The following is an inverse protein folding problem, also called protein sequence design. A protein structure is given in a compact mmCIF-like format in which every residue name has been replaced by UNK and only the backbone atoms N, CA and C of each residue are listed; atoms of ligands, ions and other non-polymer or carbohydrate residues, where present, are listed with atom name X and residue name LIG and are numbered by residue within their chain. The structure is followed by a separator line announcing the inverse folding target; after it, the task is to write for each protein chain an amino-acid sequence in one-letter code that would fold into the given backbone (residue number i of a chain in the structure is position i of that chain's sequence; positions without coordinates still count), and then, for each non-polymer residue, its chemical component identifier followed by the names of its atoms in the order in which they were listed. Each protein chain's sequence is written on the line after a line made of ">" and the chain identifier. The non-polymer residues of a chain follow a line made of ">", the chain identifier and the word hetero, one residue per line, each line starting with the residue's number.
data_IF_763188282471
#
_entry.id   IF_763188282471
#
_cell.length_a   1.000
_cell.length_b   1.000
_cell.length_c   1.000
_cell.angle_alpha   90.00
_cell.angle_beta   90.00
_cell.angle_gamma   90.00
#
_symmetry.space_group_name_H-M   'P 1'
#
loop_
_entity.id
_entity.type
_entity.pdbx_description
1 polymer ?
#
# COMPACT_ATOMS: atom_id res chain seq x y z
N UNK A 1 16.06 -1.98 -3.08
CA UNK A 1 14.24 -2.48 -3.40
C UNK A 1 13.90 -1.16 -3.88
N UNK A 2 12.59 -1.88 -4.42
CA UNK A 2 11.78 -0.93 -5.38
C UNK A 2 10.94 0.12 -4.58
N UNK A 3 10.85 1.15 -4.67
CA UNK A 3 9.22 1.75 -3.97
C UNK A 3 8.92 2.54 -5.02
N UNK A 4 7.38 2.81 -4.56
CA UNK A 4 6.54 3.80 -5.20
C UNK A 4 6.01 5.10 -4.49
N UNK A 5 6.48 6.28 -4.86
CA UNK A 5 6.26 7.15 -3.87
C UNK A 5 5.15 8.29 -4.66
N UNK A 6 4.35 8.62 -4.40
CA UNK A 6 3.35 9.78 -5.39
C UNK A 6 3.37 10.95 -4.61
N UNK A 7 3.63 12.07 -4.82
CA UNK A 7 3.99 13.52 -4.93
C UNK A 7 2.83 14.17 -4.13
N UNK A 8 3.01 14.56 -2.97
CA UNK A 8 1.72 15.13 -2.30
C UNK A 8 1.15 15.93 -2.68
N UNK A 9 2.22 17.39 -3.78
CA UNK A 9 1.33 18.26 -4.04
C UNK A 9 0.76 17.89 -5.75
N UNK A 10 1.06 16.81 -6.17
CA UNK A 10 0.99 16.95 -7.91
C UNK A 10 0.39 15.29 -7.96
N UNK A 11 0.28 14.32 -7.65
CA UNK A 11 -0.10 12.91 -7.86
C UNK A 11 0.62 11.96 -8.46
N UNK A 12 1.98 12.88 -8.89
CA UNK A 12 2.82 11.91 -9.85
C UNK A 12 3.52 10.98 -9.01
N UNK A 13 3.29 9.69 -9.98
CA UNK A 13 4.28 8.40 -9.36
C UNK A 13 5.34 8.60 -9.66
N UNK A 14 6.39 8.25 -8.69
CA UNK A 14 7.74 8.21 -8.50
C UNK A 14 8.67 7.11 -8.56
N UNK A 15 8.82 6.19 -9.33
CA UNK A 15 9.36 4.71 -8.83
C UNK A 15 11.17 5.09 -8.43
N UNK A 16 11.56 4.65 -7.62
CA UNK A 16 13.01 4.80 -6.99
C UNK A 16 13.07 3.09 -6.11
N UNK A 17 14.51 3.52 -6.38
CA UNK A 17 14.91 2.33 -5.60
C UNK A 17 15.47 3.20 -4.12
N UNK A 18 15.55 2.27 -3.33
CA UNK A 18 16.24 2.66 -1.62
C UNK A 18 17.14 1.36 -1.16
N UNK A 19 18.04 1.92 -0.43
CA UNK A 19 19.36 1.18 0.06
C UNK A 19 19.17 0.57 1.66
N UNK A 20 17.72 1.32 2.36
CA UNK A 20 17.61 0.90 3.35
C UNK A 20 17.42 2.58 4.25
N UNK A 21 17.28 3.59 3.78
CA UNK A 21 17.00 4.45 4.44
C UNK A 21 15.36 4.53 5.04
N UNK A 22 15.38 5.05 6.01
CA UNK A 22 13.81 5.55 6.85
C UNK A 22 13.29 6.46 5.97
N UNK A 23 13.72 7.47 4.87
CA UNK A 23 13.33 9.10 4.71
C UNK A 23 13.93 9.59 3.43
N UNK A 24 13.56 9.36 2.53
CA UNK A 24 13.99 9.60 1.26
C UNK A 24 13.56 10.76 0.76
N UNK A 25 14.21 11.66 0.11
CA UNK A 25 14.15 13.28 -0.27
C UNK A 25 13.28 12.81 -1.85
N UNK A 26 12.62 12.84 -2.10
CA UNK A 26 11.80 12.87 -3.94
C UNK A 26 11.51 13.65 -4.77
N UNK A 27 12.20 14.25 -5.61
CA UNK A 27 11.71 15.15 -6.51
C UNK A 27 10.83 14.54 -7.79
N UNK A 28 9.97 15.00 -8.09
CA UNK A 28 8.96 14.34 -8.74
C UNK A 28 9.53 15.23 -10.64
N UNK A 29 8.53 14.69 -11.41
CA UNK A 29 8.92 15.13 -12.55
C UNK A 29 8.53 16.54 -12.55
N UNK A 30 7.37 17.42 -12.13
CA UNK A 30 6.95 18.81 -11.63
C UNK A 30 8.24 19.26 -10.92
N UNK A 31 9.29 18.94 -10.75
CA UNK A 31 10.03 19.74 -9.67
C UNK A 31 9.95 19.88 -8.20
N UNK A 32 8.99 19.03 -7.61
CA UNK A 32 8.44 19.53 -6.49
C UNK A 32 9.44 18.37 -5.65
N UNK A 33 10.22 18.74 -4.64
CA UNK A 33 11.17 18.17 -3.51
C UNK A 33 10.56 18.20 -2.26
N UNK A 34 10.16 16.88 -1.83
CA UNK A 34 9.27 16.15 -0.65
C UNK A 34 10.25 14.89 -0.12
N UNK A 35 9.58 14.73 0.97
CA UNK A 35 10.27 13.32 2.04
C UNK A 35 9.26 12.66 1.81
N UNK A 36 9.78 11.25 1.17
CA UNK A 36 8.99 9.85 1.35
C UNK A 36 9.63 9.44 2.49
N UNK A 37 8.54 9.42 3.53
CA UNK A 37 8.73 8.58 4.47
C UNK A 37 8.55 6.81 4.07
N UNK A 38 9.68 6.07 3.86
CA UNK A 38 10.46 4.50 3.73
C UNK A 38 9.32 4.19 4.69
N UNK A 39 8.09 3.93 5.16
CA UNK A 39 6.80 2.99 5.57
C UNK A 39 7.68 1.58 4.87
N UNK A 40 8.53 1.02 5.66
CA UNK A 40 8.65 -0.29 5.03
C UNK A 40 7.28 -0.82 4.46
N UNK A 41 7.13 -1.19 3.93
CA UNK A 41 5.63 -1.63 3.30
C UNK A 41 5.00 -2.91 3.62
N UNK A 42 4.68 -2.58 5.52
CA UNK A 42 4.81 -3.71 6.16
C UNK A 42 6.06 -4.77 5.74
N UNK A 43 7.08 -4.44 5.38
CA UNK A 43 7.59 -5.74 5.39
C UNK A 43 8.67 -5.69 6.91
N UNK A 44 8.23 -6.60 6.96
CA UNK A 44 8.74 -7.50 8.17
C UNK A 44 9.04 -7.28 9.56
N UNK A 45 8.24 -6.28 9.98
CA UNK A 45 8.28 -5.84 11.82
C UNK A 45 7.44 -7.01 12.51
N UNK A 46 6.44 -8.09 12.16
CA UNK A 46 5.79 -8.72 13.00
C UNK A 46 5.10 -10.13 12.61
N UNK A 47 5.29 -10.13 10.98
CA UNK A 47 4.74 -11.39 9.84
C UNK A 47 5.62 -12.00 9.16
N UNK A 48 7.19 -12.05 9.76
CA UNK A 48 7.74 -13.46 8.95
C UNK A 48 6.27 -14.54 8.94
N UNK A 49 5.79 -14.45 8.07
CA UNK A 49 4.50 -15.72 7.75
C UNK A 49 4.49 -16.09 6.48
N UNK A 50 5.44 -16.79 6.11
CA UNK A 50 5.66 -17.76 4.64
C UNK A 50 4.74 -17.68 4.01
N UNK A 51 3.15 -17.78 4.55
CA UNK A 51 2.05 -17.40 4.10
C UNK A 51 1.87 -16.19 3.33
N UNK A 52 2.01 -15.06 3.90
CA UNK A 52 1.94 -13.47 3.14
C UNK A 52 2.22 -13.23 2.30
N UNK A 53 3.69 -14.12 2.05
CA UNK A 53 4.44 -14.01 0.58
C UNK A 53 3.62 -14.90 -0.03
N UNK A 54 3.15 -16.01 -0.25
CA UNK A 54 2.61 -17.16 -0.95
C UNK A 54 1.25 -16.17 -0.90
N UNK A 55 0.51 -15.34 0.02
CA UNK A 55 -0.81 -14.70 -0.50
C UNK A 55 -0.36 -13.51 -1.55
N UNK A 56 0.54 -13.11 -1.23
CA UNK A 56 0.60 -11.73 -2.60
C UNK A 56 1.33 -11.86 -4.11
N UNK A 57 2.09 -13.37 -3.67
CA UNK A 57 2.49 -13.87 -5.03
C UNK A 57 0.75 -14.14 -6.03
N UNK A 58 -0.24 -14.75 -5.13
CA UNK A 58 -1.28 -14.82 -5.79
C UNK A 58 -2.37 -13.71 -6.51
N UNK A 59 -1.38 -12.43 -5.87
CA UNK A 59 -2.51 -11.16 -6.16
C UNK A 59 -2.20 -10.49 -7.70
N UNK A 60 -2.73 -10.76 -8.57
CA UNK A 60 -2.76 -10.49 -10.69
C UNK A 60 -2.87 -9.07 -10.03
N UNK A 61 -3.74 -8.11 -9.42
CA UNK A 61 -3.99 -6.89 -9.46
C UNK A 61 -4.72 -6.16 -8.10
N UNK A 62 -4.00 -5.06 -8.35
CA UNK A 62 -3.71 -3.91 -7.13
C UNK A 62 -4.86 -2.69 -7.46
N UNK A 63 -6.03 -2.57 -7.45
CA UNK A 63 -7.05 -1.47 -7.42
C UNK A 63 -7.01 -0.28 -6.14
N UNK A 64 -6.40 1.10 -6.17
CA UNK A 64 -6.89 1.99 -5.52
C UNK A 64 -7.91 2.74 -5.39
N UNK A 65 -9.30 2.66 -4.46
CA UNK A 65 -9.88 4.28 -4.90
C UNK A 65 -10.49 5.27 -3.92
N UNK A 66 -10.14 6.49 -3.78
CA UNK A 66 -10.61 7.03 -3.16
C UNK A 66 -12.01 7.43 -2.83
N UNK A 67 -12.92 6.85 -2.40
CA UNK A 67 -14.07 6.87 -1.65
C UNK A 67 -14.37 7.96 -1.45
N UNK A 68 -14.21 8.67 -0.47
CA UNK A 68 -13.84 10.51 -0.08
C UNK A 68 -12.86 11.04 0.31
N UNK A 69 -12.96 12.36 0.59
CA UNK A 69 -12.11 13.32 1.39
C UNK A 69 -11.33 12.70 2.03
N UNK A 70 -12.28 11.64 3.04
CA UNK A 70 -11.12 11.02 4.23
C UNK A 70 -11.28 9.44 4.39
N UNK A 71 -10.95 8.58 2.81
CA UNK A 71 -11.51 7.42 3.01
C UNK A 71 -10.47 7.12 1.42
N UNK A 72 -9.99 5.14 1.68
CA UNK A 72 -9.03 4.86 0.49
C UNK A 72 -9.83 3.62 0.54
N UNK A 73 -10.41 2.52 -0.22
CA UNK A 73 -10.09 1.56 -0.35
C UNK A 73 -9.10 1.00 -1.26
N UNK A 74 -8.91 -0.26 -1.38
CA UNK A 74 -7.89 -1.27 -1.98
C UNK A 74 -9.00 -2.19 -2.31
N UNK A 75 -8.58 -2.51 -3.20
CA UNK A 75 -8.95 -3.87 -4.14
C UNK A 75 -8.03 -4.95 -4.59
N UNK A 76 -7.97 -5.78 -4.28
CA UNK A 76 -7.20 -7.11 -4.54
C UNK A 76 -7.96 -7.90 -5.32
N UNK A 77 -7.26 -8.47 -6.30
CA UNK A 77 -7.64 -9.37 -7.39
C UNK A 77 -6.93 -10.75 -7.50
N UNK A 78 -7.14 -11.59 -7.10
CA UNK A 78 -6.07 -12.58 -7.22
C UNK A 78 -6.56 -13.68 -8.63
N UNK A 79 -5.41 -14.55 -8.62
CA UNK A 79 -5.40 -15.33 -9.86
C UNK A 79 -6.65 -16.12 -10.44
N UNK A 80 -7.23 -16.30 -9.14
CA UNK A 80 -8.72 -17.68 -9.58
C UNK A 80 -10.10 -16.31 -9.57
N UNK A 81 -9.74 -15.11 -9.72
CA UNK A 81 -10.70 -14.41 -10.03
C UNK A 81 -11.34 -13.74 -8.73
N UNK A 82 -11.39 -14.32 -7.56
CA UNK A 82 -11.64 -13.67 -6.16
C UNK A 82 -11.21 -12.42 -5.62
N UNK A 83 -11.80 -11.67 -5.38
CA UNK A 83 -11.41 -10.14 -4.90
C UNK A 83 -11.91 -10.06 -3.53
N UNK A 84 -10.85 -9.07 -3.03
CA UNK A 84 -10.87 -8.89 -1.56
C UNK A 84 -10.33 -7.28 -1.24
N UNK A 85 -11.45 -6.65 -0.58
CA UNK A 85 -11.21 -5.35 -0.49
C UNK A 85 -10.99 -4.92 0.95
N UNK A 86 -10.00 -3.92 1.07
CA UNK A 86 -9.80 -3.29 2.36
C UNK A 86 -10.01 -1.87 2.26
N UNK A 87 -9.98 -0.86 3.65
CA UNK A 87 -10.25 0.17 3.82
C UNK A 87 -9.11 0.95 5.07
N UNK A 88 -9.11 2.13 4.12
CA UNK A 88 -8.52 2.93 5.28
C UNK A 88 -9.19 4.64 5.67
N UNK A 89 -9.53 4.74 6.58
CA UNK A 89 -10.50 6.18 7.31
C UNK A 89 -9.75 6.64 8.19
N UNK A 90 -9.44 8.47 8.08
CA UNK A 90 -9.14 8.78 9.07
C UNK A 90 -10.69 9.54 9.89
N UNK A 91 -10.27 10.09 10.92
CA UNK A 91 -11.25 10.86 11.64
C UNK A 91 -11.80 11.80 10.93
N UNK A 92 -10.74 13.06 10.84
CA UNK A 92 -10.43 14.48 10.25
C UNK A 92 -9.55 14.40 8.69
N UNK A 93 -10.09 15.13 8.02
CA UNK A 93 -9.78 15.35 6.23
C UNK A 93 -8.71 16.02 6.52
N UNK A 94 -8.24 16.59 7.27
CA UNK A 94 -6.94 17.25 7.21
C UNK A 94 -5.38 16.39 7.42
N UNK A 95 -5.69 15.18 8.38
CA UNK A 95 -5.43 14.02 8.60
C UNK A 95 -4.80 13.31 7.51
N UNK A 96 -5.95 13.01 6.36
CA UNK A 96 -5.72 12.61 5.78
C UNK A 96 -4.38 12.65 4.33
N UNK A 97 -4.00 11.56 4.85
CA UNK A 97 -2.13 11.48 3.54
C UNK A 97 -2.68 10.50 2.61
N UNK A 98 -2.68 10.85 1.32
CA UNK A 98 -3.26 9.44 -0.03
C UNK A 98 -2.40 8.58 0.02
N UNK A 99 -0.50 8.65 0.53
CA UNK A 99 0.31 7.40 0.96
C UNK A 99 -0.34 6.42 1.22
N UNK A 100 -0.22 7.52 3.02
CA UNK A 100 -0.80 6.79 4.09
C UNK A 100 -2.48 5.53 4.07
N UNK A 101 -3.57 6.81 3.51
CA UNK A 101 -4.45 5.81 2.96
C UNK A 101 -4.22 4.51 2.31
N UNK A 102 -3.55 4.73 1.52
CA UNK A 102 -2.97 3.28 -0.10
C UNK A 102 -2.60 2.23 1.02
N UNK A 103 -1.21 2.74 1.59
CA UNK A 103 -0.45 1.36 2.67
C UNK A 103 -1.18 1.14 3.34
N UNK A 104 -2.59 1.63 4.39
CA UNK A 104 -3.65 1.28 5.47
C UNK A 104 -4.51 0.76 5.03
N UNK A 105 -4.72 0.97 3.90
CA UNK A 105 -6.26 0.22 2.77
C UNK A 105 -5.69 -1.24 2.07
N UNK A 106 -4.62 -1.05 1.68
CA UNK A 106 -3.68 -2.79 1.23
C UNK A 106 -3.52 -3.43 2.52
N UNK A 107 -3.07 -3.07 3.55
CA UNK A 107 -2.51 -3.70 4.64
C UNK A 107 -3.80 -4.43 5.33
N UNK A 108 -5.01 -3.62 5.23
CA UNK A 108 -6.37 -4.33 5.84
C UNK A 108 -6.64 -5.01 4.48
N UNK A 109 -6.73 -4.85 3.39
CA UNK A 109 -6.94 -5.99 2.80
C UNK A 109 -6.12 -7.12 2.54
N UNK A 110 -5.14 -7.30 2.87
CA UNK A 110 -4.29 -8.08 3.30
C UNK A 110 -4.46 -9.59 4.41
N UNK A 111 -4.94 -8.64 5.11
CA UNK A 111 -5.64 -9.49 6.68
C UNK A 111 -6.96 -10.41 6.29
N UNK A 112 -7.55 -9.49 5.93
CA UNK A 112 -8.81 -10.22 5.18
C UNK A 112 -8.65 -11.54 4.31
N UNK A 113 -7.46 -10.71 3.27
CA UNK A 113 -7.18 -12.23 2.21
C UNK A 113 -6.48 -13.13 3.21
N UNK A 114 -5.81 -12.71 4.23
CA UNK A 114 -5.24 -14.23 5.08
C UNK A 114 -6.10 -14.65 6.05
N UNK A 115 -7.19 -13.95 6.62
CA UNK A 115 -8.37 -14.77 7.16
C UNK A 115 -9.34 -15.42 6.45
N UNK A 116 -9.19 -15.21 4.39
CA UNK A 116 -10.15 -16.07 3.80
C UNK A 116 -9.25 -17.15 3.49
N UNK A 117 -7.88 -16.94 2.97
CA UNK A 117 -7.01 -17.85 2.25
C UNK A 117 -6.24 -18.63 3.25
N UNK A 118 -5.99 -18.46 4.69
CA UNK A 118 -5.09 -19.06 5.20
C UNK A 118 -4.91 -20.27 5.41
N UNK A 119 -6.09 -20.59 5.52
CA UNK A 119 -5.98 -22.18 5.70
C UNK A 119 -5.50 -23.21 4.31
N UNK A 120 -5.65 -22.24 3.42
CA UNK A 120 -5.02 -22.96 2.01
C UNK A 120 -3.42 -22.84 1.42
N UNK A 121 -3.04 -22.26 2.21
CA UNK A 121 -1.39 -21.74 2.49
C UNK A 121 -1.11 -22.29 3.24
N UNK A 122 0.02 -23.59 2.57
CA UNK A 122 0.41 -24.52 3.42
C UNK A 122 1.73 -24.80 3.10
#
# INVERSE_FOLDING_TARGET
>A
MFIESVCPKCGEITNMEHHGESVIVVNCKHKHVYDHVVIPYSRTAELKNDKLHLLEEMIVEKKFQRMSDRSTICLLIFENGYEVEGRSTVKNSENFHLVIGKDKAYEHALKRALEAFGAYLV
#
